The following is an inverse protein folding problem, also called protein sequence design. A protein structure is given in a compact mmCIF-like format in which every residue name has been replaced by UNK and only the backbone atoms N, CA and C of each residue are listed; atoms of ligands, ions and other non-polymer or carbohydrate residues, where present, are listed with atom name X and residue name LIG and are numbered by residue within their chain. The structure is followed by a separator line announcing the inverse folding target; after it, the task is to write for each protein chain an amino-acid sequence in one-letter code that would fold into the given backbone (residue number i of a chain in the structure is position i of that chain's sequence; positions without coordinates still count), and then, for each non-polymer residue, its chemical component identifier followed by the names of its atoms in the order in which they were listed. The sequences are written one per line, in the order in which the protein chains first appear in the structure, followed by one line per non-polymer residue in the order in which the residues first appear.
data_IF_008680853018
#
_entry.id   IF_008680853018
#
_cell.length_a   1.000
_cell.length_b   1.000
_cell.length_c   1.000
_cell.angle_alpha   90.00
_cell.angle_beta   90.00
_cell.angle_gamma   90.00
#
_symmetry.space_group_name_H-M   'P 1'
#
loop_
_entity.id
_entity.type
_entity.pdbx_description
1 polymer ?
#
# COMPACT_ATOMS: atom_id res chain seq x y z
N UNK A 1 -9.12 -4.31 17.53
CA UNK A 1 -7.32 -3.98 16.39
C UNK A 1 -7.87 -2.15 16.06
N UNK A 2 -6.65 -1.67 15.84
CA UNK A 2 -6.54 -0.08 15.62
C UNK A 2 -6.33 0.01 14.12
N UNK A 3 -6.76 0.69 12.95
CA UNK A 3 -5.96 1.07 11.99
C UNK A 3 -5.51 2.54 12.39
N UNK A 4 -4.26 3.04 12.54
CA UNK A 4 -3.71 3.99 12.44
C UNK A 4 -3.56 4.38 10.81
N UNK A 5 -3.68 5.13 10.43
CA UNK A 5 -4.67 5.38 8.88
C UNK A 5 -4.11 7.06 8.59
N UNK A 6 -4.52 7.33 7.11
CA UNK A 6 -4.87 8.78 6.69
C UNK A 6 -5.17 9.12 5.50
N UNK A 7 -6.71 9.36 5.81
CA UNK A 7 -7.37 9.50 4.56
C UNK A 7 -6.68 9.89 3.29
N UNK A 8 -5.93 10.96 3.07
CA UNK A 8 -4.95 11.26 2.07
C UNK A 8 -4.03 10.15 1.40
N UNK A 9 -3.27 9.54 2.14
CA UNK A 9 -2.74 8.36 2.07
C UNK A 9 -3.32 6.87 0.96
N UNK A 10 -1.92 6.86 0.29
CA UNK A 10 -2.96 5.96 -1.03
C UNK A 10 -2.57 4.11 -0.35
N UNK A 11 -1.46 4.04 0.82
CA UNK A 11 -1.38 2.68 0.83
C UNK A 11 -2.39 2.37 2.18
N UNK A 12 -3.07 3.32 3.43
CA UNK A 12 -3.36 3.31 4.27
C UNK A 12 -5.04 2.69 3.31
N UNK A 13 -5.50 3.39 2.54
CA UNK A 13 -6.31 3.24 1.73
C UNK A 13 -7.00 1.67 1.06
N UNK A 14 -5.80 1.59 0.45
CA UNK A 14 -5.87 -0.07 0.27
C UNK A 14 -6.24 -1.39 1.69
N UNK A 15 -5.68 -1.01 2.43
CA UNK A 15 -6.14 -1.73 3.68
C UNK A 15 -7.36 -1.77 3.94
N UNK A 16 -8.23 -0.04 3.91
CA UNK A 16 -9.32 0.07 4.54
C UNK A 16 -10.85 -0.88 3.18
N UNK A 17 -9.95 -0.69 1.84
CA UNK A 17 -10.70 -1.37 0.84
C UNK A 17 -10.83 -2.90 1.54
N UNK A 18 -10.25 -3.56 1.34
CA UNK A 18 -10.25 -4.79 2.01
C UNK A 18 -10.42 -5.07 3.44
N UNK A 19 -10.35 -4.46 4.46
CA UNK A 19 -11.21 -4.82 5.85
C UNK A 19 -12.70 -4.89 5.19
N UNK A 20 -13.11 -3.39 4.28
CA UNK A 20 -14.16 -3.39 3.80
C UNK A 20 -15.08 -4.46 3.18
N UNK A 21 -14.21 -5.03 2.21
CA UNK A 21 -14.25 -6.39 1.30
C UNK A 21 -14.92 -7.97 2.50
N UNK A 22 -13.90 -7.40 3.43
CA UNK A 22 -13.96 -8.95 4.65
C UNK A 22 -15.21 -8.64 5.75
N UNK A 23 -15.88 -7.35 5.58
CA UNK A 23 -17.13 -7.10 7.07
C UNK A 23 -15.78 -6.88 8.17
N UNK A 24 -15.15 -6.44 8.09
CA UNK A 24 -13.84 -6.12 9.25
C UNK A 24 -14.18 -5.02 10.24
N UNK A 25 -14.61 -4.58 11.01
CA UNK A 25 -14.59 -3.29 11.96
C UNK A 25 -13.36 -3.70 12.67
N UNK A 26 -12.76 -1.44 12.66
CA UNK A 26 -11.54 -1.23 13.58
C UNK A 26 -11.88 0.05 14.08
N UNK A 27 -11.02 0.41 15.07
CA UNK A 27 -10.54 1.40 15.38
C UNK A 27 -9.95 2.38 14.53
N UNK A 28 -10.31 3.21 13.55
CA UNK A 28 -9.84 4.13 12.92
C UNK A 28 -9.03 5.26 13.66
N UNK A 29 -7.84 5.83 13.76
CA UNK A 29 -6.66 6.40 14.32
C UNK A 29 -6.12 7.50 13.24
N UNK A 30 -6.82 8.42 12.71
CA UNK A 30 -6.27 9.62 11.61
C UNK A 30 -5.20 9.88 12.28
N UNK A 31 -4.02 9.80 11.52
CA UNK A 31 -2.92 10.42 11.36
C UNK A 31 -2.40 11.62 10.53
N UNK A 32 -2.23 12.86 10.53
CA UNK A 32 -2.16 14.12 10.10
C UNK A 32 -0.80 14.01 9.05
N UNK A 33 -0.92 13.41 8.23
CA UNK A 33 0.70 13.37 7.33
C UNK A 33 1.76 14.81 6.31
N UNK A 34 0.07 15.52 6.64
CA UNK A 34 0.66 17.29 6.07
C UNK A 34 1.35 17.87 7.40
N UNK A 35 0.46 17.46 8.62
CA UNK A 35 1.35 18.11 9.38
C UNK A 35 2.32 17.79 9.93
N UNK A 36 2.81 16.30 9.31
CA UNK A 36 4.12 15.31 9.75
C UNK A 36 3.75 14.30 10.79
N UNK A 37 2.86 14.33 11.85
CA UNK A 37 2.25 13.88 12.82
C UNK A 37 2.98 11.97 12.31
N UNK A 38 2.66 11.62 11.58
CA UNK A 38 3.18 10.14 11.24
C UNK A 38 5.03 10.17 11.75
N UNK A 39 5.48 11.49 11.70
CA UNK A 39 6.73 11.50 12.23
C UNK A 39 7.25 12.02 13.36
N UNK A 40 6.29 12.41 14.75
CA UNK A 40 6.36 12.64 16.09
C UNK A 40 6.67 11.50 16.65
N UNK A 41 7.25 11.89 17.79
CA UNK A 41 7.38 10.71 18.80
C UNK A 41 6.40 10.01 19.05
N UNK A 42 5.42 10.43 19.25
CA UNK A 42 3.95 9.46 20.02
C UNK A 42 3.79 8.40 18.98
N UNK A 43 4.23 8.61 17.56
CA UNK A 43 3.44 7.85 16.68
C UNK A 43 5.06 6.79 16.13
N UNK A 44 5.90 7.63 16.47
CA UNK A 44 7.31 6.82 16.21
C UNK A 44 7.69 5.82 17.08
N UNK A 45 7.18 5.53 18.58
CA UNK A 45 7.09 5.49 19.61
C UNK A 45 5.97 3.79 18.77
N UNK A 46 4.92 3.91 18.25
CA UNK A 46 3.95 2.58 17.83
C UNK A 46 4.89 2.20 16.18
N UNK A 47 5.52 2.98 15.30
CA UNK A 47 6.06 2.32 14.07
C UNK A 47 7.01 3.42 13.80
N UNK A 48 8.77 3.00 13.98
CA UNK A 48 9.74 3.58 14.25
C UNK A 48 10.19 4.13 12.62
N UNK A 49 9.25 2.74 11.68
CA UNK A 49 9.47 3.38 9.98
C UNK A 49 8.58 4.69 10.16
N UNK A 50 7.51 5.18 10.68
CA UNK A 50 6.95 6.41 10.70
C UNK A 50 5.74 6.30 9.20
N UNK A 51 5.30 5.20 8.80
CA UNK A 51 4.98 4.97 7.50
C UNK A 51 3.50 4.40 8.31
N UNK A 52 2.65 4.51 7.39
CA UNK A 52 1.08 4.04 7.34
C UNK A 52 0.61 3.07 6.34
N UNK A 53 -0.09 2.61 6.13
CA UNK A 53 -1.11 1.82 7.36
C UNK A 53 -0.08 1.32 8.27
N UNK A 54 -0.46 1.27 9.59
CA UNK A 54 -0.24 0.74 11.02
C UNK A 54 -1.43 -0.26 11.71
N UNK A 55 -1.28 -1.61 11.82
CA UNK A 55 -2.22 -2.04 12.52
C UNK A 55 -1.64 -2.43 14.13
N UNK A 56 -2.22 -2.30 14.95
CA UNK A 56 -2.25 -2.95 16.14
C UNK A 56 -3.13 -3.69 16.49
N UNK A 57 -3.17 -4.67 17.01
CA UNK A 57 -3.91 -5.75 17.45
C UNK A 57 -4.00 -5.84 19.28
N UNK A 58 -4.96 -6.08 19.79
CA UNK A 58 -6.07 -5.81 21.21
C UNK A 58 -4.96 -6.21 22.02
N UNK A 59 -3.94 -7.12 21.67
CA UNK A 59 -2.70 -7.44 22.70
C UNK A 59 -1.57 -6.77 22.61
N UNK A 60 -1.49 -5.69 21.71
CA UNK A 60 -0.28 -4.60 21.29
C UNK A 60 0.35 -5.09 20.64
N UNK A 61 0.15 -6.13 19.55
CA UNK A 61 1.09 -6.28 19.00
C UNK A 61 0.90 -5.36 17.85
N UNK A 62 1.96 -5.34 16.57
CA UNK A 62 1.89 -4.02 15.70
C UNK A 62 2.27 -4.89 14.25
N UNK A 63 1.57 -4.64 13.48
CA UNK A 63 1.69 -5.32 12.06
C UNK A 63 1.92 -3.80 11.08
N UNK A 64 2.95 -4.00 10.28
CA UNK A 64 2.79 -2.83 9.66
C UNK A 64 2.95 -3.15 8.13
N UNK A 65 3.11 -2.53 6.60
CA UNK A 65 3.41 -3.35 5.26
C UNK A 65 1.60 -3.43 5.19
N UNK A 66 0.92 -2.98 4.31
CA UNK A 66 -0.19 -3.50 3.36
C UNK A 66 -0.39 -4.49 3.50
N UNK A 67 0.39 -5.16 2.65
CA UNK A 67 0.14 -6.55 2.07
C UNK A 67 0.36 -7.51 3.48
N UNK A 68 1.27 -7.65 4.16
CA UNK A 68 1.41 -7.84 5.68
C UNK A 68 0.07 -8.06 6.56
N UNK A 69 -0.67 -6.72 6.77
CA UNK A 69 -1.81 -6.18 7.00
C UNK A 69 -2.99 -7.41 6.66
N UNK A 70 -2.93 -7.32 5.31
CA UNK A 70 -4.31 -7.44 4.36
C UNK A 70 -3.81 -9.38 4.65
N UNK A 71 -2.61 -9.78 4.72
CA UNK A 71 -2.68 -11.59 5.11
C UNK A 71 -3.24 -11.57 6.38
N UNK A 72 -3.05 -10.70 7.57
CA UNK A 72 -2.97 -11.45 8.81
C UNK A 72 -5.03 -11.51 8.88
N UNK A 73 -5.84 -9.74 8.28
CA UNK A 73 -7.09 -10.41 8.11
C UNK A 73 -7.49 -11.07 7.01
N UNK A 74 -7.02 -11.79 6.40
CA UNK A 74 -7.47 -12.72 5.14
C UNK A 74 -7.25 -14.01 6.26
N UNK A 75 -6.09 -14.32 7.09
CA UNK A 75 -5.94 -15.43 7.73
C UNK A 75 -6.69 -15.47 9.30
N UNK A 76 -7.26 -14.36 9.39
CA UNK A 76 -8.33 -14.38 10.71
C UNK A 76 -9.74 -14.16 10.21
N UNK A 77 -9.70 -13.78 9.08
CA UNK A 77 -11.43 -13.48 8.78
C UNK A 77 -10.97 -14.12 7.11
N UNK A 78 -10.61 -15.35 7.10
CA UNK A 78 -10.83 -16.15 5.52
C UNK A 78 -11.86 -16.12 4.73
N UNK A 79 -13.46 -15.75 4.97
CA UNK A 79 -14.04 -15.55 4.18
C UNK A 79 -14.62 -14.06 3.49
N UNK A 80 -14.83 -13.21 2.56
CA UNK A 80 -14.59 -13.90 1.36
C UNK A 80 -12.87 -13.95 1.36
N UNK A 81 -12.59 -15.18 0.18
CA UNK A 81 -11.43 -15.35 0.14
C UNK A 81 -11.05 -14.15 -0.76
N UNK A 82 -9.94 -13.49 -0.66
CA UNK A 82 -9.40 -12.42 -1.33
C UNK A 82 -7.81 -12.44 -1.72
N UNK A 83 -7.14 -13.68 -0.93
CA UNK A 83 -5.93 -14.56 -1.27
C UNK A 83 -6.05 -15.41 -2.11
N UNK A 84 -6.39 -16.12 -2.38
CA UNK A 84 -7.16 -17.36 -3.02
C UNK A 84 -7.79 -18.51 -2.13
N UNK A 85 -7.92 -19.53 -2.99
CA UNK A 85 -8.32 -20.52 -2.15
C UNK A 85 -7.43 -22.22 -2.36
N UNK A 86 -6.95 -22.12 -3.22
CA UNK A 86 -5.42 -23.28 -3.73
C UNK A 86 -4.19 -22.40 -3.58
N UNK A 87 -3.27 -23.39 -3.92
CA UNK A 87 -1.83 -23.63 -4.20
C UNK A 87 -1.85 -22.44 -5.50
N UNK A 88 -2.20 -22.84 -6.41
CA UNK A 88 -2.24 -21.84 -7.84
C UNK A 88 -3.05 -20.86 -7.62
N UNK A 89 -4.21 -20.53 -7.32
CA UNK A 89 -4.67 -19.15 -6.80
C UNK A 89 -3.90 -18.33 -6.57
N UNK A 90 -3.47 -18.43 -4.88
CA UNK A 90 -2.48 -18.24 -4.40
C UNK A 90 -1.47 -17.13 -4.73
N UNK A 91 -0.84 -18.37 -5.94
CA UNK A 91 0.54 -17.93 -6.21
C UNK A 91 -0.19 -17.00 -7.86
N UNK A 92 -1.18 -16.83 -8.59
CA UNK A 92 -1.35 -15.88 -9.31
C UNK A 92 -1.68 -14.99 -8.53
N UNK A 93 -2.50 -14.52 -8.03
CA UNK A 93 -2.70 -13.35 -7.38
C UNK A 93 -1.92 -12.64 -6.79
N UNK A 94 -1.22 -13.21 -6.16
CA UNK A 94 0.75 -12.69 -5.57
C UNK A 94 1.38 -12.64 -6.58
N UNK A 95 1.68 -13.05 -7.81
CA UNK A 95 2.13 -12.62 -8.67
C UNK A 95 1.57 -11.36 -9.32
N UNK A 96 0.01 -10.94 -9.44
CA UNK A 96 -0.58 -10.04 -9.98
C UNK A 96 -0.31 -8.72 -8.90
N UNK A 97 -0.16 -8.99 -7.66
CA UNK A 97 -0.11 -8.22 -7.02
C UNK A 97 1.39 -7.56 -7.13
N UNK A 98 2.12 -8.37 -7.02
CA UNK A 98 3.31 -7.89 -6.95
C UNK A 98 4.03 -7.14 -8.11
N UNK A 99 3.33 -7.51 -9.58
CA UNK A 99 3.28 -6.35 -10.64
C UNK A 99 2.53 -5.15 -10.52
N UNK A 100 1.30 -5.26 -9.76
CA UNK A 100 1.12 -3.83 -9.37
C UNK A 100 1.71 -3.07 -8.56
N UNK A 101 2.49 -3.35 -7.66
CA UNK A 101 3.21 -2.99 -6.70
C UNK A 101 4.89 -2.25 -7.24
N UNK A 102 5.37 -3.63 -8.14
CA UNK A 102 7.36 -3.32 -8.57
C UNK A 102 6.79 -2.68 -9.16
N UNK A 103 6.36 -3.01 -10.35
CA UNK A 103 6.08 -2.74 -12.02
C UNK A 103 4.89 -1.11 -12.50
N UNK A 104 4.47 -1.11 -11.34
CA UNK A 104 3.50 0.25 -11.21
C UNK A 104 3.31 1.23 -10.12
N UNK A 105 3.37 0.94 -8.52
CA UNK A 105 2.96 1.96 -7.66
C UNK A 105 4.79 2.55 -7.25
N UNK A 106 5.62 1.51 -7.62
CA UNK A 106 6.65 2.32 -7.24
C UNK A 106 7.47 2.89 -8.81
N UNK A 107 6.67 3.00 -10.03
CA UNK A 107 7.15 4.26 -10.54
C UNK A 107 6.40 5.43 -10.53
N UNK A 108 5.01 5.05 -10.02
CA UNK A 108 4.37 6.28 -9.13
C UNK A 108 4.52 6.99 -8.36
N UNK A 109 5.40 6.27 -7.76
CA UNK A 109 5.76 6.80 -5.49
C UNK A 109 7.17 7.47 -6.56
N UNK A 110 7.98 7.12 -6.98
CA UNK A 110 9.42 7.74 -8.01
C UNK A 110 8.63 9.16 -8.70
N UNK A 111 7.44 9.30 -9.46
CA UNK A 111 6.97 10.33 -10.01
C UNK A 111 6.68 11.60 -8.90
N UNK A 112 5.94 11.04 -8.47
CA UNK A 112 5.26 11.62 -7.37
C UNK A 112 6.26 12.76 -6.40
N UNK A 113 6.69 11.83 -5.76
CA UNK A 113 7.96 12.33 -4.57
C UNK A 113 9.25 13.43 -5.53
N UNK A 114 10.25 12.56 -6.56
CA UNK A 114 10.77 13.51 -6.65
C UNK A 114 10.24 14.47 -7.81
N UNK A 115 9.40 14.86 -7.87
CA UNK A 115 8.71 15.80 -8.78
C UNK A 115 7.80 16.86 -7.92
N UNK A 116 7.63 16.52 -6.90
CA UNK A 116 6.40 17.69 -6.01
C UNK A 116 7.39 18.20 -5.26
N UNK A 117 7.24 20.18 -5.07
CA UNK A 117 8.47 20.42 -4.04
C UNK A 117 8.02 20.57 -2.79
N UNK A 118 6.60 19.93 -2.28
CA UNK A 118 7.08 19.30 -1.16
C UNK A 118 7.66 18.59 -0.57
N UNK A 119 8.59 17.88 -1.65
CA UNK A 119 8.74 16.59 -1.19
C UNK A 119 10.82 16.60 -1.41
N UNK A 120 10.67 17.82 -1.73
CA UNK A 120 12.27 18.38 -2.43
C UNK A 120 13.70 17.95 -1.51
N UNK A 121 13.23 17.73 -0.35
CA UNK A 121 13.98 17.30 1.01
C UNK A 121 13.76 15.38 1.24
N UNK A 122 12.29 15.19 0.77
CA UNK A 122 12.02 14.37 1.17
C UNK A 122 11.63 12.81 0.15
N UNK A 123 12.79 12.81 -0.33
CA UNK A 123 12.79 11.62 -1.82
C UNK A 123 12.29 10.18 -1.53
N UNK A 124 12.56 10.03 0.10
CA UNK A 124 12.15 8.76 0.19
C UNK A 124 10.97 8.98 1.83
N UNK A 125 9.92 7.21 1.63
CA UNK A 125 9.09 7.85 2.66
C UNK A 125 9.47 7.47 4.35
N UNK A 126 8.32 8.17 4.44
CA UNK A 126 8.44 7.68 6.19
C UNK A 126 9.71 8.43 7.03
N UNK A 127 10.50 7.96 8.28
CA UNK A 127 11.53 8.01 8.96
C UNK A 127 12.92 8.25 8.30
N UNK A 128 12.94 8.51 6.97
CA UNK A 128 14.50 8.72 6.55
C UNK A 128 15.34 9.30 6.44
N UNK A 129 14.79 10.54 7.11
CA UNK A 129 15.77 11.99 7.30
C UNK A 129 15.82 12.67 6.09
N UNK A 130 16.48 13.63 6.11
CA UNK A 130 16.70 13.95 4.60
C UNK A 130 17.33 13.84 3.55
N UNK A 131 16.21 13.48 2.78
CA UNK A 131 16.78 12.51 1.58
C UNK A 131 16.37 13.70 0.21
N UNK A 132 17.47 14.08 -0.37
CA UNK A 132 16.84 14.50 -1.63
C UNK A 132 16.26 14.55 -2.82
N UNK A 133 14.96 15.20 -3.42
CA UNK A 133 14.07 14.45 -4.81
C UNK A 133 15.68 14.34 -5.79
N UNK A 134 15.20 13.62 -6.59
CA UNK A 134 16.42 13.29 -7.44
C UNK A 134 15.36 13.16 -8.97
N UNK A 135 15.34 14.77 -9.60
CA UNK A 135 14.41 14.68 -10.95
C UNK A 135 14.37 13.38 -12.28
N UNK A 136 15.61 13.09 -11.85
CA UNK A 136 15.80 11.40 -13.31
C UNK A 136 15.06 11.05 -12.53
N UNK A 137 14.59 10.15 -11.52
CA UNK A 137 14.35 9.55 -10.75
C UNK A 137 12.46 10.05 -11.03
N UNK A 138 11.59 11.47 -10.88
CA UNK A 138 10.93 11.53 -11.43
C UNK A 138 10.44 11.19 -13.02
N UNK A 139 11.07 11.72 -13.84
CA UNK A 139 11.17 11.06 -15.18
C UNK A 139 10.84 9.30 -15.45
N UNK A 140 12.22 8.74 -14.76
CA UNK A 140 11.97 7.69 -14.86
C UNK A 140 10.85 6.85 -14.19
N UNK A 141 10.24 7.22 -12.98
CA UNK A 141 9.12 6.98 -12.98
C UNK A 141 7.78 7.34 -13.99
N UNK A 142 7.57 8.36 -14.15
CA UNK A 142 6.78 8.35 -15.54
C UNK A 142 7.11 7.44 -16.40
N UNK A 143 8.01 7.18 -16.98
CA UNK A 143 8.34 6.67 -17.98
C UNK A 143 7.70 5.08 -18.01
N UNK A 144 8.58 4.49 -16.43
CA UNK A 144 7.71 3.23 -16.10
C UNK A 144 6.64 2.94 -16.05
N UNK A 145 5.57 3.93 -15.54
CA UNK A 145 4.08 4.15 -15.30
C UNK A 145 3.24 3.96 -16.72
N UNK A 146 4.11 4.91 -17.64
CA UNK A 146 3.55 4.44 -18.98
C UNK A 146 3.49 3.27 -19.33
N UNK A 147 5.06 2.47 -19.55
CA UNK A 147 4.44 1.02 -19.76
C UNK A 147 4.56 0.29 -18.82
N UNK A 148 3.99 0.32 -17.49
CA UNK A 148 2.91 -0.38 -17.01
C UNK A 148 1.53 -0.55 -17.25
N UNK A 149 0.74 1.16 -18.05
CA UNK A 149 -0.38 0.84 -18.14
C UNK A 149 -0.38 -0.06 -19.83
N UNK A 150 0.31 -0.13 -20.36
CA UNK A 150 0.10 -0.80 -21.72
C UNK A 150 -0.06 -2.15 -21.09
N UNK A 151 0.82 -2.63 -19.95
CA UNK A 151 0.82 -4.41 -19.61
C UNK A 151 -1.06 -4.71 -18.70
N UNK A 152 -1.03 -3.42 -18.43
CA UNK A 152 -1.85 -3.38 -17.45
C UNK A 152 -3.48 -3.44 -18.58
N UNK A 153 -3.33 -3.06 -19.90
CA UNK A 153 -4.53 -2.81 -20.84
C UNK A 153 -4.63 -4.09 -21.26
N UNK A 154 -3.66 -4.45 -21.59
CA UNK A 154 -3.38 -5.72 -22.21
C UNK A 154 -4.24 -6.84 -21.68
N UNK A 155 -3.78 -6.79 -20.01
CA UNK A 155 -4.21 -8.35 -19.18
C UNK A 155 -5.75 -7.60 -19.10
N UNK A 156 -6.30 -6.51 -18.62
CA UNK A 156 -7.47 -6.14 -18.27
C UNK A 156 -8.40 -6.57 -19.41
N UNK A 157 -7.88 -6.65 -21.14
CA UNK A 157 -8.82 -7.04 -22.07
C UNK A 157 -8.74 -8.53 -22.46
N UNK A 158 -8.10 -9.24 -21.64
CA UNK A 158 -8.42 -10.78 -21.39
C UNK A 158 -9.11 -11.83 -19.89
N UNK A 159 -9.60 -10.39 -18.68
CA UNK A 159 -9.89 -10.60 -17.64
C UNK A 159 -11.04 -10.07 -17.27
N UNK A 160 -11.66 -10.35 -15.97
CA UNK A 160 -12.59 -8.88 -15.45
C UNK A 160 -11.79 -8.36 -14.72
N UNK A 161 -10.86 -8.91 -13.94
CA UNK A 161 -10.13 -8.44 -12.45
C UNK A 161 -8.66 -8.54 -13.51
N UNK A 162 -7.62 -7.86 -12.50
CA UNK A 162 -6.19 -8.45 -12.71
C UNK A 162 -5.59 -9.74 -12.51
N UNK A 163 -6.34 -10.53 -11.59
CA UNK A 163 -6.06 -11.69 -11.25
C UNK A 163 -6.44 -12.67 -12.13
N UNK A 164 -7.62 -12.18 -12.66
CA UNK A 164 -8.75 -12.82 -13.14
C UNK A 164 -10.20 -12.54 -12.87
N UNK A 165 -11.32 -13.73 -13.24
CA UNK A 165 -12.23 -13.60 -13.43
C UNK A 165 -13.53 -13.08 -11.66
N UNK A 166 -12.45 -12.95 -10.53
CA UNK A 166 -12.73 -12.64 -9.23
C UNK A 166 -12.21 -11.48 -8.72
N UNK A 167 -12.41 -10.72 -7.80
CA UNK A 167 -11.96 -9.54 -6.91
C UNK A 167 -11.24 -10.19 -6.06
N UNK A 168 -9.72 -9.85 -5.86
CA UNK A 168 -8.80 -9.89 -5.31
C UNK A 168 -8.05 -9.17 -4.45
N UNK A 169 -7.03 -8.79 -4.10
CA UNK A 169 -6.01 -7.67 -3.41
C UNK A 169 -5.20 -7.42 -4.20
N UNK A 170 -5.12 -7.44 -5.70
CA UNK A 170 -4.22 -7.26 -6.69
C UNK A 170 -5.41 -5.92 -7.68
#
# INVERSE_FOLDING_TARGET
MKLYDSAMAPNPRRVRIFMAEKGVDYENIQIDIIKGENLDETFLAVNPRGLLPTLVLDDGTVIDETVAICRYIEETHPEPPLLGTDAVSKAHIEARQRHMEFDGLLGAADAFRNSFPGFSSRGLAGNAGSVDAIPALAERGKNTVLRFYESLDTALGSSTFIAGDSFSIA
#
